data_IF_815112277833
#
_entry.id   IF_815112277833
#
_cell.length_a   1.000
_cell.length_b   1.000
_cell.length_c   1.000
_cell.angle_alpha   90.00
_cell.angle_beta   90.00
_cell.angle_gamma   90.00
#
_symmetry.space_group_name_H-M   'P 1'
#
loop_
_entity.id
_entity.type
_entity.pdbx_description
1 polymer ?
#
# COMPACT_ATOMS: atom_id res chain seq x y z
N UNK A 1 18.79 -2.31 -11.87
CA UNK A 1 17.71 -3.12 -10.96
C UNK A 1 16.87 -2.61 -10.81
N UNK A 2 16.01 -2.99 -10.86
CA UNK A 2 14.42 -2.46 -11.26
C UNK A 2 13.72 -2.80 -9.80
N UNK A 3 13.69 -1.81 -8.73
CA UNK A 3 12.60 -1.79 -7.38
C UNK A 3 11.32 -1.46 -7.30
N UNK A 4 10.45 -2.13 -6.90
CA UNK A 4 9.31 -1.87 -6.66
C UNK A 4 8.59 -2.02 -5.50
N UNK A 5 7.67 -1.01 -4.86
CA UNK A 5 7.24 -1.45 -3.64
C UNK A 5 5.91 -2.04 -3.80
N UNK A 6 5.10 -1.92 -2.66
CA UNK A 6 3.72 -2.53 -2.76
C UNK A 6 2.95 -1.68 -1.58
N UNK A 7 1.37 -1.36 -2.11
CA UNK A 7 0.67 -0.48 -1.25
C UNK A 7 -0.20 -1.43 -0.62
N UNK A 8 -0.06 -1.55 0.81
CA UNK A 8 -1.09 -2.82 1.35
C UNK A 8 -2.38 -2.17 1.23
N UNK A 9 -2.97 -2.64 0.73
CA UNK A 9 -4.95 -2.21 0.28
C UNK A 9 -5.67 -3.18 1.01
N UNK A 10 -4.78 -3.74 1.71
CA UNK A 10 -5.39 -4.88 2.77
C UNK A 10 -5.27 -4.89 4.22
N UNK A 11 -4.68 -4.02 4.69
CA UNK A 11 -4.22 -3.56 6.15
C UNK A 11 -2.57 -3.80 5.85
N UNK A 12 -2.19 -2.81 6.75
CA UNK A 12 -0.51 -2.74 7.30
C UNK A 12 -0.65 -2.28 8.88
N UNK A 13 0.38 -2.53 9.09
CA UNK A 13 0.41 -3.38 10.78
C UNK A 13 1.97 -3.37 10.85
N UNK A 14 2.10 -3.01 12.01
CA UNK A 14 3.65 -3.45 12.85
C UNK A 14 3.87 -4.89 13.19
N UNK A 15 2.52 -5.98 13.52
CA UNK A 15 3.02 -6.78 14.06
C UNK A 15 1.77 -7.79 13.32
N UNK A 16 2.34 -8.84 13.18
CA UNK A 16 1.49 -9.86 11.94
C UNK A 16 0.56 -10.72 12.87
N UNK A 17 -1.00 -10.70 12.45
CA UNK A 17 -1.81 -11.52 12.98
C UNK A 17 -2.30 -11.11 13.73
N UNK A 18 -2.36 -10.16 14.37
CA UNK A 18 -2.64 -8.78 15.47
C UNK A 18 -3.35 -7.78 15.18
N UNK A 19 -4.13 -7.03 15.57
CA UNK A 19 -5.11 -5.69 15.72
C UNK A 19 -3.54 -4.29 16.24
N UNK A 20 -2.41 -5.01 17.46
CA UNK A 20 -1.69 -4.41 17.60
C UNK A 20 -0.79 -3.35 16.58
N UNK A 21 -0.67 -2.26 16.91
CA UNK A 21 -0.10 -1.41 16.11
C UNK A 21 -0.28 -1.12 14.38
N UNK A 22 -2.15 -2.10 13.84
CA UNK A 22 -2.66 -1.49 12.74
C UNK A 22 -2.72 -0.50 12.64
N UNK A 23 -2.25 0.54 11.02
CA UNK A 23 -3.08 1.57 10.59
C UNK A 23 -4.18 1.57 9.97
N UNK A 24 -5.05 2.31 10.32
CA UNK A 24 -6.59 3.16 9.52
C UNK A 24 -5.75 2.80 7.67
N UNK A 25 -6.67 2.05 7.03
CA UNK A 25 -5.75 2.18 5.42
C UNK A 25 -7.04 2.92 5.06
N UNK A 26 -6.62 4.44 4.87
CA UNK A 26 -7.73 5.40 3.98
C UNK A 26 -6.88 5.58 2.42
N UNK A 27 -7.80 6.68 1.95
CA UNK A 27 -6.92 6.94 0.76
C UNK A 27 -5.22 7.73 0.82
N UNK A 28 -5.75 8.70 1.87
CA UNK A 28 -4.57 10.34 2.25
C UNK A 28 -3.24 9.09 2.57
N UNK A 29 -3.38 8.02 3.24
CA UNK A 29 -1.81 6.98 3.99
C UNK A 29 -1.71 6.02 2.52
N UNK A 30 -2.23 5.79 2.12
CA UNK A 30 -2.29 5.23 0.74
C UNK A 30 -1.39 6.05 -0.38
N UNK A 31 -1.56 7.32 -0.57
CA UNK A 31 -0.99 8.23 -0.92
C UNK A 31 -0.07 8.66 -0.38
N UNK A 32 0.50 8.37 0.88
CA UNK A 32 1.49 8.80 1.44
C UNK A 32 2.35 7.55 1.11
N UNK A 33 2.07 6.56 0.98
CA UNK A 33 2.69 5.46 0.83
C UNK A 33 3.38 5.71 -0.89
N UNK A 34 2.77 5.73 -1.60
CA UNK A 34 2.96 6.20 -3.11
C UNK A 34 3.45 7.45 -3.12
N UNK A 35 3.41 8.48 -2.77
CA UNK A 35 4.17 9.21 -2.69
C UNK A 35 5.88 9.09 -2.26
N UNK A 36 5.90 8.62 -1.13
CA UNK A 36 7.13 8.00 -0.26
C UNK A 36 7.57 7.42 -1.33
N UNK A 37 7.31 6.45 -1.87
CA UNK A 37 8.53 5.49 -3.05
C UNK A 37 8.37 6.09 -4.33
N UNK A 38 7.69 6.98 -4.76
CA UNK A 38 7.52 8.30 -6.50
C UNK A 38 9.31 8.66 -5.69
N UNK A 39 9.12 9.59 -4.17
CA UNK A 39 10.49 9.90 -3.89
C UNK A 39 11.42 9.67 -3.78
N UNK A 40 11.59 8.54 -3.55
CA UNK A 40 12.78 7.46 -3.25
C UNK A 40 13.33 7.09 -4.49
N UNK A 41 12.76 7.18 -5.46
CA UNK A 41 12.90 6.62 -6.74
C UNK A 41 12.41 5.04 -6.80
N UNK A 42 11.96 4.66 -6.47
CA UNK A 42 11.05 3.09 -7.29
C UNK A 42 10.52 3.25 -8.30
N UNK A 43 10.79 2.43 -9.41
CA UNK A 43 10.63 2.06 -10.63
C UNK A 43 8.58 2.33 -10.45
N UNK A 44 7.96 1.90 -9.77
CA UNK A 44 6.77 1.54 -9.41
C UNK A 44 6.45 1.08 -8.29
N UNK A 45 4.52 0.62 -8.11
CA UNK A 45 4.54 -0.19 -7.06
C UNK A 45 3.24 -1.30 -7.73
N UNK A 46 3.10 -2.16 -6.79
CA UNK A 46 2.00 -3.20 -6.80
C UNK A 46 0.87 -3.13 -5.83
N UNK A 47 -0.20 -3.55 -6.25
CA UNK A 47 -1.36 -3.04 -5.96
C UNK A 47 -2.02 -4.32 -6.27
N UNK A 48 -2.28 -4.90 -4.60
CA UNK A 48 -2.96 -6.01 -4.59
C UNK A 48 -4.17 -6.16 -4.82
N UNK A 49 -4.71 -7.43 -5.32
CA UNK A 49 -5.82 -7.78 -5.83
C UNK A 49 -6.43 -8.79 -4.83
N UNK A 50 -7.71 -8.97 -4.68
CA UNK A 50 -8.55 -9.96 -3.40
C UNK A 50 -9.91 -9.13 -2.67
N UNK A 51 -10.60 -10.64 -2.49
CA UNK A 51 -12.01 -9.81 -2.02
C UNK A 51 -11.79 -8.64 -0.44
N UNK A 52 -10.99 -8.71 -0.43
CA UNK A 52 -10.67 -8.49 1.10
C UNK A 52 -8.99 -7.14 0.97
N UNK A 53 -8.55 -6.77 -0.58
CA UNK A 53 -8.49 -5.45 -0.93
C UNK A 53 -9.34 -4.18 -1.22
N UNK A 54 -9.42 -3.24 -1.45
CA UNK A 54 -9.71 -2.31 -2.56
C UNK A 54 -9.39 -2.57 -3.82
N UNK A 55 -10.50 -2.29 -4.61
CA UNK A 55 -9.93 -2.48 -5.83
C UNK A 55 -8.76 -1.78 -6.80
N UNK A 56 -7.59 -2.21 -7.01
CA UNK A 56 -6.67 -2.21 -8.01
C UNK A 56 -6.79 -0.57 -8.68
N UNK A 57 -7.60 -0.77 -9.68
CA UNK A 57 -7.80 0.02 -11.01
C UNK A 57 -8.25 1.20 -9.82
N UNK A 58 -9.47 1.03 -9.04
CA UNK A 58 -9.58 2.48 -8.52
C UNK A 58 -8.40 3.22 -7.38
N UNK A 59 -8.10 2.66 -6.88
CA UNK A 59 -6.49 3.09 -5.87
C UNK A 59 -5.76 3.79 -6.76
N UNK A 60 -5.56 3.20 -7.98
CA UNK A 60 -4.45 3.87 -8.99
C UNK A 60 -4.59 4.98 -9.30
N UNK A 61 -5.77 5.19 -9.80
CA UNK A 61 -6.86 6.46 -10.47
C UNK A 61 -6.75 7.93 -10.41
#
# INVERSE_FOLDING_TARGET
MQIFWFIPTHGDSRYLGTAQGAREIDYDYLKQVAQAADSLGYEGVLLPTGRSCEDPWVVAA
#
